data_IF_208679590726
#
_entry.id   IF_208679590726
#
_cell.length_a   1.000
_cell.length_b   1.000
_cell.length_c   1.000
_cell.angle_alpha   90.00
_cell.angle_beta   90.00
_cell.angle_gamma   90.00
#
_symmetry.space_group_name_H-M   'P 1'
#
loop_
_entity.id
_entity.type
_entity.pdbx_description
1 polymer ?
#
# COMPACT_ATOMS: atom_id res chain seq x y z
N UNK A 1 10.65 11.43 25.84
CA UNK A 1 10.07 10.59 24.98
C UNK A 1 9.37 11.24 23.71
N UNK A 2 9.64 11.41 22.48
CA UNK A 2 9.28 11.53 20.70
C UNK A 2 7.86 11.24 21.21
N UNK A 3 6.32 11.98 21.36
CA UNK A 3 5.51 11.63 20.90
C UNK A 3 5.08 11.35 19.32
N UNK A 4 5.14 9.92 19.30
CA UNK A 4 5.09 9.81 18.04
C UNK A 4 3.58 10.16 17.13
N UNK A 5 3.99 11.24 16.43
CA UNK A 5 2.40 11.89 15.82
C UNK A 5 2.44 11.13 14.88
N UNK A 6 1.20 9.72 14.86
CA UNK A 6 1.00 9.51 13.75
C UNK A 6 0.72 10.13 12.48
N UNK A 7 0.67 9.73 11.33
CA UNK A 7 0.19 10.63 10.42
C UNK A 7 -1.73 10.36 10.25
N UNK A 8 -2.03 11.44 9.53
CA UNK A 8 -3.96 11.59 9.40
C UNK A 8 -4.64 10.63 9.43
N UNK A 9 -5.78 9.57 10.35
CA UNK A 9 -5.80 8.29 10.19
C UNK A 9 -4.99 7.22 10.70
N UNK A 10 -3.87 7.30 11.45
CA UNK A 10 -3.24 6.61 12.54
C UNK A 10 -3.55 6.90 13.63
N UNK A 11 -3.58 5.96 14.21
CA UNK A 11 -3.57 5.90 15.97
C UNK A 11 -3.02 4.47 16.24
N UNK A 12 -2.72 4.81 17.78
CA UNK A 12 -2.15 3.71 18.41
C UNK A 12 -2.53 2.13 18.02
N UNK A 13 -4.07 2.16 18.09
CA UNK A 13 -5.03 0.55 17.94
C UNK A 13 -4.83 0.41 16.84
N UNK A 14 -4.98 1.86 15.71
CA UNK A 14 -4.29 0.61 14.54
C UNK A 14 -2.77 0.13 14.26
N UNK A 15 -2.46 0.81 14.63
CA UNK A 15 -0.83 0.25 14.71
C UNK A 15 -0.79 -0.71 15.28
N UNK A 16 -1.17 -1.17 16.43
CA UNK A 16 -1.34 -2.31 17.11
C UNK A 16 -2.12 -3.75 16.45
N UNK A 17 -3.31 -3.27 15.54
CA UNK A 17 -4.08 -4.51 15.05
C UNK A 17 -3.00 -4.91 13.62
N UNK A 18 -2.33 -3.84 13.33
CA UNK A 18 -1.16 -3.88 12.03
C UNK A 18 -0.34 -4.83 12.32
N UNK A 19 0.31 -4.84 13.20
CA UNK A 19 1.46 -5.22 14.17
C UNK A 19 0.84 -7.05 14.03
N UNK A 20 -0.05 -7.05 15.12
CA UNK A 20 -0.46 -8.28 15.41
C UNK A 20 -0.90 -9.23 14.41
N UNK A 21 -1.28 -8.38 13.03
CA UNK A 21 -1.77 -9.19 11.95
C UNK A 21 -0.56 -9.65 11.23
N UNK A 22 0.90 -8.81 10.87
CA UNK A 22 2.05 -9.04 10.45
C UNK A 22 2.68 -10.19 11.06
N UNK A 23 2.46 -10.19 12.69
CA UNK A 23 3.52 -10.97 13.73
C UNK A 23 3.05 -12.19 13.36
N UNK A 24 1.59 -12.50 13.26
CA UNK A 24 0.90 -13.83 13.20
C UNK A 24 0.93 -14.56 11.88
N UNK A 25 1.18 -13.51 10.61
CA UNK A 25 0.99 -14.08 9.18
C UNK A 25 2.26 -15.23 9.09
N UNK A 26 1.85 -16.29 8.30
CA UNK A 26 2.84 -17.22 7.91
C UNK A 26 3.43 -16.97 6.79
N UNK A 27 4.85 -17.57 6.40
CA UNK A 27 5.31 -16.84 5.43
C UNK A 27 4.63 -17.31 3.80
N UNK A 28 3.82 -18.76 4.12
CA UNK A 28 2.95 -18.69 2.80
C UNK A 28 1.70 -17.81 2.42
N UNK A 29 1.25 -17.68 3.82
CA UNK A 29 0.25 -16.16 3.70
C UNK A 29 0.85 -14.45 3.26
N UNK A 30 1.99 -14.32 3.44
CA UNK A 30 2.95 -13.10 3.34
C UNK A 30 2.83 -13.60 1.97
N UNK A 31 3.40 -14.64 1.28
CA UNK A 31 3.20 -14.71 -0.14
C UNK A 31 2.48 -14.40 -1.16
N UNK A 32 1.12 -15.11 -0.45
CA UNK A 32 0.11 -15.29 -1.30
C UNK A 32 -0.52 -13.14 -1.42
N UNK A 33 -0.34 -12.86 0.21
CA UNK A 33 -0.63 -11.71 0.26
C UNK A 33 0.09 -10.51 -0.91
N UNK A 34 1.41 -10.46 -1.10
CA UNK A 34 2.31 -9.86 -2.13
C UNK A 34 1.78 -10.51 -3.56
N UNK A 35 1.39 -11.75 -3.51
CA UNK A 35 1.24 -11.78 -4.95
C UNK A 35 -0.24 -11.38 -5.43
N UNK A 36 -1.00 -11.52 -4.67
CA UNK A 36 -2.51 -10.95 -4.85
C UNK A 36 -2.22 -9.56 -5.24
N UNK A 37 -1.48 -8.82 -5.11
CA UNK A 37 -1.29 -7.20 -5.51
C UNK A 37 -1.00 -7.39 -6.56
N UNK A 38 -1.01 -8.42 -7.56
CA UNK A 38 -0.62 -8.36 -8.59
C UNK A 38 -1.62 -9.23 -9.44
N UNK A 39 -2.38 -9.84 -9.01
CA UNK A 39 -3.86 -10.18 -9.45
C UNK A 39 -4.91 -9.15 -9.36
N UNK A 40 -4.98 -8.60 -8.99
CA UNK A 40 -6.18 -7.75 -8.80
C UNK A 40 -7.00 -7.01 -10.01
N UNK A 41 -7.98 -7.47 -9.92
CA UNK A 41 -9.11 -7.05 -10.44
C UNK A 41 -8.87 -5.51 -10.72
N UNK A 42 -8.66 -5.17 -12.14
CA UNK A 42 -9.20 -3.74 -12.56
C UNK A 42 -8.13 -3.04 -12.67
N UNK A 43 -6.63 -3.66 -11.85
CA UNK A 43 -5.56 -3.00 -11.91
C UNK A 43 -4.60 -4.07 -12.85
N UNK A 44 -3.50 -2.86 -13.79
CA UNK A 44 -2.48 -3.59 -14.32
C UNK A 44 -1.12 -3.49 -13.82
N UNK A 45 0.12 -4.03 -14.11
CA UNK A 45 0.97 -3.63 -13.12
C UNK A 45 2.34 -3.86 -14.65
N UNK A 46 2.72 -2.51 -14.66
CA UNK A 46 3.48 -1.94 -16.24
C UNK A 46 4.92 -1.88 -15.21
N UNK A 47 5.89 -2.11 -16.04
CA UNK A 47 7.23 -1.01 -15.81
C UNK A 47 7.01 0.35 -16.01
N UNK A 48 7.31 1.17 -15.23
CA UNK A 48 7.41 2.79 -15.59
C UNK A 48 8.99 3.25 -15.03
N UNK A 49 9.81 3.81 -16.31
CA UNK A 49 10.79 4.74 -15.76
C UNK A 49 10.82 5.47 -14.93
N UNK A 50 11.77 5.96 -13.69
CA UNK A 50 11.34 6.62 -12.24
C UNK A 50 10.96 7.91 -12.95
N UNK A 51 11.50 8.23 -14.05
CA UNK A 51 12.28 9.51 -14.29
C UNK A 51 10.18 10.40 -15.01
N UNK A 52 9.80 9.14 -15.19
CA UNK A 52 8.60 10.23 -16.07
C UNK A 52 7.41 9.02 -14.25
N UNK A 53 7.64 8.42 -13.77
CA UNK A 53 6.74 8.69 -12.53
C UNK A 53 5.53 9.49 -12.01
N UNK A 54 6.40 10.61 -12.09
CA UNK A 54 5.31 11.85 -11.85
C UNK A 54 4.02 12.38 -12.31
N UNK A 55 4.70 12.30 -14.00
CA UNK A 55 3.54 12.38 -15.08
C UNK A 55 2.27 11.23 -15.12
N UNK A 56 2.69 10.01 -14.92
CA UNK A 56 1.63 9.12 -14.70
C UNK A 56 0.54 8.97 -13.45
N UNK A 57 1.76 9.29 -12.19
CA UNK A 57 0.43 9.91 -11.31
C UNK A 57 -0.04 10.78 -11.22
N UNK A 58 -0.47 12.25 -11.97
CA UNK A 58 -0.79 12.82 -12.53
C UNK A 58 -1.70 12.89 -13.60
N UNK A 59 -1.45 11.23 -14.48
CA UNK A 59 -2.68 11.01 -15.43
C UNK A 59 -3.51 10.20 -14.67
N UNK A 60 -3.56 9.46 -13.86
CA UNK A 60 -4.19 8.16 -12.88
C UNK A 60 -5.01 9.25 -11.55
N UNK A 61 -4.35 10.39 -11.27
CA UNK A 61 -5.44 11.30 -10.48
C UNK A 61 -6.33 11.72 -11.75
N UNK A 62 -5.94 12.72 -12.60
CA UNK A 62 -7.08 12.87 -13.69
C UNK A 62 -8.11 12.35 -13.79
N UNK A 63 -7.82 11.11 -14.31
CA UNK A 63 -8.70 9.61 -14.53
C UNK A 63 -9.53 9.68 -13.08
N UNK A 64 -9.52 9.47 -11.90
CA UNK A 64 -9.96 8.92 -10.71
C UNK A 64 -11.13 10.41 -10.39
N UNK A 65 -10.90 11.55 -10.97
CA UNK A 65 -11.57 12.40 -10.69
C UNK A 65 -12.48 12.91 -11.90
N UNK A 66 -13.01 12.05 -13.00
CA UNK A 66 -13.55 12.39 -14.03
C UNK A 66 -15.09 10.77 -13.60
#
# INVERSE_FOLDING_TARGET
MKQTRFPPGWDVERVKRVLAHYESQSEEEAVAEDEAAFEALGHTIMEVPTDIVPAIRELIAKHKAA
#
